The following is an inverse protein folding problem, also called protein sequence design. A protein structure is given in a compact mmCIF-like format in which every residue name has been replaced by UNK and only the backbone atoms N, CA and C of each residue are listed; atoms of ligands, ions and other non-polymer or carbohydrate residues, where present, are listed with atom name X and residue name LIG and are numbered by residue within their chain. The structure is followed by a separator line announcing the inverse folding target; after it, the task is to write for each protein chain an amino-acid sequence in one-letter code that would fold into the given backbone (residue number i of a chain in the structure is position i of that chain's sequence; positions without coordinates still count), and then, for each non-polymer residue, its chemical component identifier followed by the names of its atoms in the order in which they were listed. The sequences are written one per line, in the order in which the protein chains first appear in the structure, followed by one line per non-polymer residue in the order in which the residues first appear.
data_IF_869370659984
#
_entry.id   IF_869370659984
#
_cell.length_a   1.000
_cell.length_b   1.000
_cell.length_c   1.000
_cell.angle_alpha   90.00
_cell.angle_beta   90.00
_cell.angle_gamma   90.00
#
_symmetry.space_group_name_H-M   'P 1'
#
loop_
_entity.id
_entity.type
_entity.pdbx_description
1 polymer ?
#
# COMPACT_ATOMS: atom_id res chain seq x y z
N UNK A 1 -15.14 10.93 -26.91
CA UNK A 1 -15.72 10.90 -25.31
C UNK A 1 -17.02 11.72 -25.11
N UNK A 2 -18.82 10.59 -25.03
CA UNK A 2 -19.80 11.25 -25.21
C UNK A 2 -20.11 12.27 -23.83
N UNK A 3 -19.31 13.71 -24.15
CA UNK A 3 -20.02 14.63 -23.20
C UNK A 3 -21.43 14.59 -22.29
N UNK A 4 -21.99 14.13 -21.65
CA UNK A 4 -23.43 14.16 -21.44
C UNK A 4 -23.44 15.13 -20.39
N UNK A 5 -23.98 16.16 -19.99
CA UNK A 5 -24.18 16.95 -18.69
C UNK A 5 -24.58 15.97 -17.62
N UNK A 6 -24.70 15.15 -17.36
CA UNK A 6 -24.53 14.14 -16.52
C UNK A 6 -23.36 13.74 -15.67
N UNK A 7 -22.51 13.58 -16.89
CA UNK A 7 -20.88 12.92 -16.57
C UNK A 7 -20.59 14.24 -15.97
N UNK A 8 -20.88 15.61 -16.63
CA UNK A 8 -19.96 17.19 -16.20
C UNK A 8 -20.48 17.11 -14.20
N UNK A 9 -21.72 16.81 -14.11
CA UNK A 9 -21.97 16.81 -12.69
C UNK A 9 -21.66 15.90 -12.28
N UNK A 10 -21.46 14.74 -12.11
CA UNK A 10 -20.45 13.42 -11.88
C UNK A 10 -19.16 14.04 -11.33
N UNK A 11 -18.51 14.11 -11.85
CA UNK A 11 -17.24 15.45 -12.12
C UNK A 11 -16.97 16.21 -11.03
N UNK A 12 -18.00 16.99 -11.34
CA UNK A 12 -17.82 18.64 -10.08
C UNK A 12 -18.19 17.72 -8.96
N UNK A 13 -18.97 16.80 -8.61
CA UNK A 13 -19.28 16.13 -6.89
C UNK A 13 -18.18 15.26 -7.11
N UNK A 14 -17.18 14.76 -7.78
CA UNK A 14 -15.99 14.28 -7.42
C UNK A 14 -15.11 14.71 -6.92
N UNK A 15 -14.79 16.08 -7.42
CA UNK A 15 -13.88 17.10 -7.20
C UNK A 15 -14.15 17.64 -5.98
N UNK A 16 -16.07 17.83 -5.48
CA UNK A 16 -16.14 18.15 -4.42
C UNK A 16 -15.11 17.16 -3.13
N UNK A 17 -15.42 16.34 -3.65
CA UNK A 17 -15.28 14.89 -2.33
C UNK A 17 -13.40 14.92 -2.60
N UNK A 18 -13.05 14.72 -3.28
CA UNK A 18 -11.88 15.02 -3.46
C UNK A 18 -11.37 16.13 -2.51
N UNK A 19 -11.45 17.29 -3.07
CA UNK A 19 -11.39 18.73 -1.91
C UNK A 19 -11.42 18.65 -0.63
N UNK A 20 -12.47 17.49 -0.03
CA UNK A 20 -12.66 17.68 1.00
C UNK A 20 -11.68 16.62 1.52
N UNK A 21 -11.09 15.86 1.14
CA UNK A 21 -10.39 15.08 0.99
C UNK A 21 -8.83 15.72 1.56
N UNK A 22 -8.62 16.01 0.63
CA UNK A 22 -7.39 16.90 0.47
C UNK A 22 -7.41 18.28 1.97
N UNK A 23 -8.05 18.59 2.22
CA UNK A 23 -8.65 19.53 3.44
C UNK A 23 -8.37 19.01 4.71
N UNK A 24 -8.70 17.38 4.88
CA UNK A 24 -8.41 17.11 5.77
C UNK A 24 -7.45 17.04 6.66
N UNK A 25 -7.72 16.97 7.78
CA UNK A 25 -6.47 16.05 8.87
C UNK A 25 -5.79 15.30 8.81
N UNK A 26 -6.26 14.54 8.07
CA UNK A 26 -5.58 12.69 7.70
C UNK A 26 -4.31 13.40 6.57
N UNK A 27 -5.19 13.99 5.64
CA UNK A 27 -4.53 14.43 4.59
C UNK A 27 -3.24 15.67 4.81
N UNK A 28 -3.74 16.31 5.50
CA UNK A 28 -2.26 17.60 6.34
C UNK A 28 -1.59 16.62 7.03
N UNK A 29 -1.93 15.81 8.07
CA UNK A 29 -0.85 15.04 8.57
C UNK A 29 -0.24 13.96 7.63
N UNK A 30 -0.75 13.63 6.76
CA UNK A 30 0.39 12.47 5.83
C UNK A 30 1.15 13.87 4.75
N UNK A 31 0.85 14.83 4.65
CA UNK A 31 1.53 15.75 3.93
C UNK A 31 3.04 16.43 4.64
N UNK A 32 2.96 16.32 6.30
CA UNK A 32 3.35 16.59 7.26
C UNK A 32 4.38 15.62 7.21
N UNK A 33 4.53 14.50 7.61
CA UNK A 33 4.98 13.31 7.30
C UNK A 33 6.22 12.99 6.45
N UNK A 34 5.41 13.53 5.27
CA UNK A 34 6.36 13.10 3.96
C UNK A 34 6.96 14.10 4.00
N UNK A 35 6.97 15.38 4.13
CA UNK A 35 7.88 16.96 4.23
C UNK A 35 8.93 15.99 5.65
N UNK A 36 8.74 15.65 6.30
CA UNK A 36 9.60 15.56 7.63
C UNK A 36 10.60 14.23 7.54
N UNK A 37 9.86 13.15 6.54
CA UNK A 37 10.94 12.01 5.78
C UNK A 37 11.31 12.47 4.47
N UNK A 38 11.03 13.59 3.93
CA UNK A 38 12.04 14.08 2.61
C UNK A 38 13.32 15.18 2.96
N UNK A 39 13.35 15.22 4.54
CA UNK A 39 14.15 16.56 5.40
C UNK A 39 15.30 15.53 6.21
N UNK A 40 15.14 14.09 6.39
CA UNK A 40 15.54 13.47 7.54
C UNK A 40 16.54 13.21 6.24
N UNK A 41 18.07 13.49 6.42
CA UNK A 41 19.02 12.71 5.35
C UNK A 41 19.02 11.17 5.50
N UNK A 42 18.94 10.89 6.91
CA UNK A 42 19.59 9.25 7.75
C UNK A 42 18.66 8.38 6.94
N UNK A 43 16.47 8.79 7.30
CA UNK A 43 15.60 8.28 6.50
C UNK A 43 16.25 7.64 4.95
N UNK A 44 16.47 8.93 4.02
CA UNK A 44 16.56 8.70 3.11
C UNK A 44 18.35 7.87 2.64
N UNK A 45 19.07 8.11 3.54
CA UNK A 45 20.00 6.94 3.26
C UNK A 45 20.02 5.23 3.25
N UNK A 46 19.05 4.77 4.27
CA UNK A 46 18.62 4.05 4.84
C UNK A 46 17.69 3.46 3.45
N UNK A 47 16.57 4.33 2.68
CA UNK A 47 15.81 4.27 1.60
C UNK A 47 16.72 3.75 0.51
N UNK A 48 17.42 4.10 0.39
CA UNK A 48 18.34 3.99 -0.49
C UNK A 48 18.73 2.85 -0.78
N UNK A 49 19.90 2.68 0.44
CA UNK A 49 20.08 1.11 1.10
C UNK A 49 19.28 0.10 0.42
N UNK A 50 18.33 0.03 1.29
CA UNK A 50 17.26 -0.69 1.73
C UNK A 50 17.07 -1.50 -0.20
N UNK A 51 16.55 0.23 -1.46
CA UNK A 51 16.09 -0.01 -2.73
C UNK A 51 17.47 -0.94 -3.37
N UNK A 52 19.04 -0.52 -3.12
CA UNK A 52 19.88 -1.32 -3.81
C UNK A 52 19.93 -2.91 -3.11
N UNK A 53 19.92 -3.03 -2.13
CA UNK A 53 19.36 -4.47 -1.85
C UNK A 53 18.25 -5.44 -1.93
N UNK A 54 17.22 -4.70 -2.20
CA UNK A 54 16.06 -5.18 -2.60
C UNK A 54 16.34 -5.77 -4.53
N UNK A 55 16.78 -4.86 -5.04
CA UNK A 55 17.63 -4.94 -6.69
C UNK A 55 18.23 -6.11 -6.70
N UNK A 56 19.19 -6.55 -5.53
CA UNK A 56 20.16 -7.53 -5.33
C UNK A 56 19.53 -8.47 -5.16
N UNK A 57 18.40 -8.69 -4.14
CA UNK A 57 17.71 -9.62 -4.11
C UNK A 57 16.98 -9.83 -4.96
N UNK A 58 16.37 -9.26 -5.80
CA UNK A 58 15.13 -9.86 -6.92
C UNK A 58 16.24 -10.57 -7.95
N UNK A 59 17.29 -10.02 -8.19
CA UNK A 59 18.44 -10.80 -9.13
C UNK A 59 18.50 -12.04 -8.58
N UNK A 60 19.12 -11.84 -7.18
CA UNK A 60 19.76 -13.20 -6.35
C UNK A 60 17.95 -14.73 -6.36
N UNK A 61 16.88 -13.74 -6.44
CA UNK A 61 15.92 -14.73 -6.20
C UNK A 61 15.65 -15.33 -7.43
N UNK A 62 15.90 -14.57 -8.54
CA UNK A 62 15.16 -15.35 -10.39
C UNK A 62 15.99 -16.46 -10.65
N UNK A 63 17.56 -16.71 -9.91
CA UNK A 63 17.81 -17.80 -9.79
C UNK A 63 17.73 -18.87 -8.86
N UNK A 64 16.88 -18.05 -7.50
CA UNK A 64 16.14 -19.18 -6.74
C UNK A 64 17.04 -19.45 -5.53
N UNK A 65 17.05 -20.49 -4.88
CA UNK A 65 17.83 -20.82 -3.95
C UNK A 65 19.18 -21.52 -3.93
N UNK A 66 19.27 -21.43 -5.20
CA UNK A 66 20.89 -22.15 -5.78
C UNK A 66 21.71 -21.10 -5.98
N UNK A 67 21.62 -20.08 -5.84
CA UNK A 67 22.29 -19.25 -5.94
C UNK A 67 23.58 -18.83 -4.53
N UNK A 68 25.15 -18.79 -5.16
CA UNK A 68 25.46 -18.94 -3.52
C UNK A 68 24.99 -17.68 -2.81
N UNK A 69 24.85 -16.53 -3.23
CA UNK A 69 24.48 -15.64 -2.28
C UNK A 69 23.13 -15.50 -1.52
N UNK A 70 22.73 -16.27 -1.80
CA UNK A 70 21.19 -16.41 -1.45
C UNK A 70 20.98 -15.88 -0.55
N UNK A 71 20.97 -17.18 0.88
CA UNK A 71 21.54 -16.69 2.35
C UNK A 71 21.62 -15.47 2.56
N UNK A 72 22.99 -14.99 2.17
CA UNK A 72 23.83 -13.67 2.73
C UNK A 72 22.54 -12.68 2.07
N UNK A 73 22.13 -11.96 1.10
CA UNK A 73 21.08 -10.89 0.62
C UNK A 73 19.87 -11.44 0.93
N UNK A 74 19.33 -12.22 1.35
CA UNK A 74 18.18 -12.71 2.74
C UNK A 74 18.49 -11.81 3.59
N UNK A 75 19.56 -12.26 4.49
CA UNK A 75 20.04 -12.19 5.68
C UNK A 75 19.69 -10.25 5.63
N UNK A 76 20.51 -9.93 4.74
CA UNK A 76 21.10 -8.38 4.59
C UNK A 76 19.80 -7.59 4.37
N UNK A 77 18.93 -8.37 3.46
CA UNK A 77 17.58 -7.57 2.94
C UNK A 77 16.53 -7.31 4.43
N UNK A 78 16.65 -8.57 5.66
CA UNK A 78 15.61 -9.06 6.64
C UNK A 78 16.12 -7.52 7.62
N UNK A 79 17.56 -7.45 8.06
CA UNK A 79 18.37 -6.73 8.34
C UNK A 79 18.17 -5.08 8.29
N UNK A 80 18.37 -4.71 7.02
CA UNK A 80 18.20 -2.97 6.33
C UNK A 80 16.69 -3.04 6.58
N UNK A 81 15.49 -3.75 5.69
CA UNK A 81 13.88 -3.75 6.46
C UNK A 81 13.82 -3.08 8.08
N UNK A 82 14.43 -4.11 8.63
CA UNK A 82 14.00 -3.80 10.24
C UNK A 82 14.77 -2.39 10.87
N UNK A 83 16.11 -1.90 10.42
CA UNK A 83 16.19 -0.45 10.39
C UNK A 83 15.22 0.64 9.98
N UNK A 84 14.95 0.45 8.46
CA UNK A 84 14.10 1.04 7.65
C UNK A 84 12.49 1.17 8.62
N UNK A 85 12.07 -0.39 9.07
CA UNK A 85 10.46 -0.62 9.64
C UNK A 85 10.68 0.47 11.33
N UNK A 86 12.05 0.29 11.44
CA UNK A 86 12.03 0.76 13.06
C UNK A 86 12.41 2.65 13.02
N UNK A 87 12.83 3.14 11.96
CA UNK A 87 12.81 4.27 11.66
C UNK A 87 11.82 5.43 12.28
N UNK A 88 11.82 6.16 13.20
CA UNK A 88 10.99 6.96 13.70
C UNK A 88 9.94 7.52 12.63
N UNK A 89 10.61 8.68 11.42
CA UNK A 89 10.43 9.33 10.27
C UNK A 89 9.61 8.62 9.42
N UNK A 90 10.52 7.03 9.33
CA UNK A 90 9.58 6.04 8.32
C UNK A 90 8.61 5.45 8.84
N UNK A 91 8.32 5.19 10.27
CA UNK A 91 6.93 4.49 10.37
C UNK A 91 6.44 5.33 10.87
N UNK A 92 6.42 6.93 10.99
CA UNK A 92 5.51 7.83 10.91
C UNK A 92 4.80 7.81 9.90
N UNK A 93 5.49 8.21 8.56
CA UNK A 93 5.34 8.36 7.11
C UNK A 93 4.12 6.99 7.17
N UNK A 94 4.32 6.08 7.33
CA UNK A 94 4.13 4.81 6.91
C UNK A 94 2.75 4.91 7.74
N UNK A 95 2.49 5.14 9.03
CA UNK A 95 1.23 5.06 9.81
C UNK A 95 0.37 6.40 8.98
N UNK A 96 0.70 7.41 8.78
CA UNK A 96 -0.14 8.86 7.96
C UNK A 96 -1.15 8.17 6.83
N UNK A 97 0.32 6.91 6.08
CA UNK A 97 -0.18 6.89 4.35
C UNK A 97 -1.20 5.41 5.12
N UNK A 98 -1.11 4.75 5.98
CA UNK A 98 -1.93 3.87 5.90
C UNK A 98 -3.48 4.51 6.81
N UNK A 99 -3.54 5.62 7.06
CA UNK A 99 -4.86 6.04 7.82
C UNK A 99 -4.98 6.83 6.43
N UNK A 100 -4.50 7.95 5.95
CA UNK A 100 -5.34 8.06 4.74
C UNK A 100 -5.49 7.15 3.54
N UNK A 101 -5.25 5.65 3.40
CA UNK A 101 -5.64 4.78 2.60
C UNK A 101 -6.90 4.55 3.12
N UNK A 102 -7.28 4.15 4.79
CA UNK A 102 -8.18 3.49 4.99
C UNK A 102 -9.23 4.50 4.81
N UNK A 103 -9.09 5.85 4.78
CA UNK A 103 -10.27 7.07 4.76
C UNK A 103 -10.53 6.76 2.40
N UNK A 104 -9.75 6.43 2.19
CA UNK A 104 -9.93 6.28 0.78
C UNK A 104 -10.65 5.24 0.85
N UNK A 105 -10.74 4.05 1.21
CA UNK A 105 -11.12 3.05 1.30
C UNK A 105 -12.49 2.76 1.58
N UNK A 106 -12.85 3.71 2.72
CA UNK A 106 -14.27 3.69 3.43
C UNK A 106 -15.28 4.58 2.44
N UNK A 107 -14.57 5.90 1.82
CA UNK A 107 -15.31 6.83 0.62
C UNK A 107 -15.49 5.17 -0.11
N UNK A 108 -14.89 4.64 -0.80
CA UNK A 108 -14.84 3.81 -1.70
C UNK A 108 -16.80 2.88 -1.66
N UNK A 109 -16.00 2.26 -0.21
CA UNK A 109 -17.28 1.78 0.19
C UNK A 109 -18.62 2.09 0.04
N UNK A 110 -18.56 3.53 1.04
CA UNK A 110 -20.14 4.08 0.93
C UNK A 110 -20.48 4.40 -0.58
N UNK A 111 -19.68 4.95 -0.89
CA UNK A 111 -20.01 4.75 -2.87
C UNK A 111 -20.31 3.54 -3.50
N UNK A 112 -19.64 2.64 -3.48
CA UNK A 112 -20.14 1.44 -3.93
C UNK A 112 -21.46 0.73 -3.54
N UNK A 113 -21.66 0.96 -2.02
CA UNK A 113 -22.71 0.42 -1.17
C UNK A 113 -24.04 1.28 -1.75
N UNK A 114 -23.68 2.42 -2.03
CA UNK A 114 -24.90 3.87 -2.58
C UNK A 114 -25.07 3.06 -3.80
N UNK A 115 -24.82 2.95 -4.51
CA UNK A 115 -24.91 2.36 -6.03
C UNK A 115 -25.74 0.87 -5.88
N UNK A 116 -25.11 -0.20 -5.37
CA UNK A 116 -25.88 -1.33 -5.00
C UNK A 116 -25.16 -1.93 -3.87
N UNK A 117 -25.60 -2.58 -3.17
CA UNK A 117 -25.51 -3.55 -2.10
C UNK A 117 -24.56 -4.52 -2.59
N UNK A 118 -25.08 -5.29 -3.35
CA UNK A 118 -24.47 -6.09 -4.31
C UNK A 118 -22.79 -6.27 -4.45
N UNK A 119 -22.70 -4.65 -4.61
CA UNK A 119 -21.30 -4.38 -5.69
C UNK A 119 -20.11 -4.66 -4.68
N UNK A 120 -18.68 -5.63 -5.06
CA UNK A 120 -17.88 -5.65 -4.28
C UNK A 120 -16.62 -4.84 -4.84
N UNK A 121 -16.19 -3.95 -3.60
CA UNK A 121 -15.16 -2.71 -3.22
C UNK A 121 -14.08 -3.61 -3.04
N UNK A 122 -12.90 -3.60 -3.75
CA UNK A 122 -11.97 -3.96 -3.59
C UNK A 122 -11.26 -2.86 -3.38
N UNK A 123 -11.17 -2.90 -1.69
CA UNK A 123 -10.34 -2.42 -0.72
C UNK A 123 -9.34 -2.63 -0.48
N UNK A 124 -8.25 -3.76 -0.51
CA UNK A 124 -7.47 -4.52 -0.34
C UNK A 124 -7.14 -4.79 1.11
N UNK A 125 -8.04 -4.29 1.84
CA UNK A 125 -8.18 -4.54 2.94
C UNK A 125 -9.47 -5.75 3.69
N UNK A 126 -8.64 -7.19 3.86
CA UNK A 126 -10.01 -8.21 4.34
C UNK A 126 -11.07 -8.10 5.15
N UNK A 127 -10.84 -6.95 5.80
CA UNK A 127 -12.26 -6.60 6.75
C UNK A 127 -13.17 -6.27 6.50
N UNK A 128 -13.28 -5.49 4.93
CA UNK A 128 -14.50 -5.05 3.79
C UNK A 128 -14.68 -5.97 3.01
N UNK A 129 -13.82 -6.90 2.61
CA UNK A 129 -14.58 -8.42 1.77
C UNK A 129 -15.35 -9.24 2.70
N UNK A 130 -15.84 -9.24 3.99
CA UNK A 130 -16.53 -10.21 5.03
C UNK A 130 -18.07 -10.57 4.67
N UNK A 131 -18.27 -9.43 3.84
CA UNK A 131 -19.70 -9.76 3.25
C UNK A 131 -20.12 -10.65 2.24
N UNK A 132 -19.47 -12.00 1.83
CA UNK A 132 -19.85 -12.51 1.16
C UNK A 132 -19.02 -14.16 1.63
N UNK A 133 -19.35 -14.90 2.31
CA UNK A 133 -19.31 -16.22 2.81
C UNK A 133 -19.60 -17.04 1.39
N UNK A 134 -18.51 -17.12 1.05
CA UNK A 134 -17.93 -18.16 0.00
C UNK A 134 -17.03 -17.52 -1.09
N UNK A 135 -15.55 -17.91 -0.79
CA UNK A 135 -14.55 -17.20 -1.55
C UNK A 135 -12.82 -17.57 -1.28
N UNK A 136 -12.44 -18.46 -0.46
CA UNK A 136 -11.48 -19.17 0.07
C UNK A 136 -10.36 -19.59 -1.68
N UNK A 137 -10.41 -18.85 -2.43
CA UNK A 137 -9.61 -18.08 -3.31
C UNK A 137 -8.03 -18.34 -3.11
N UNK A 138 -7.47 -19.70 -2.89
CA UNK A 138 -6.19 -20.44 -2.72
C UNK A 138 -5.90 -19.99 -4.09
N UNK A 139 -4.86 -18.69 -4.41
CA UNK A 139 -4.87 -18.27 -5.51
C UNK A 139 -2.81 -17.79 -5.55
N UNK A 140 -2.18 -17.98 -4.24
CA UNK A 140 -0.68 -18.38 -4.49
C UNK A 140 -0.43 -19.99 -5.24
N UNK A 141 -0.32 -19.80 -6.17
CA UNK A 141 0.33 -20.83 -7.03
C UNK A 141 1.91 -21.19 -7.13
N UNK A 142 2.21 -21.51 -5.86
CA UNK A 142 3.52 -20.99 -5.30
C UNK A 142 3.61 -22.41 -4.16
N UNK A 143 4.10 -23.50 -4.96
CA UNK A 143 4.55 -25.19 -4.18
C UNK A 143 4.30 -24.96 -2.50
N UNK A 144 3.58 -25.40 -1.91
CA UNK A 144 4.31 -25.81 -0.59
C UNK A 144 4.38 -26.94 -0.87
N UNK A 145 5.68 -27.24 -0.39
CA UNK A 145 6.42 -28.62 -0.75
C UNK A 145 6.53 -28.64 1.72
N UNK A 146 5.94 -29.13 1.82
CA UNK A 146 5.74 -29.52 3.28
C UNK A 146 6.07 -31.13 3.10
N UNK A 147 7.65 -31.09 3.33
CA UNK A 147 8.06 -32.99 3.32
C UNK A 147 7.90 -32.71 5.66
N UNK A 148 7.83 -33.71 5.76
CA UNK A 148 7.29 -34.10 7.13
C UNK A 148 8.95 -34.59 7.62
#
# INVERSE_FOLDING_TARGET
MLTTMRTVELLDESDHVANMVLQSDVAENYRQCLYRLNKDSHAQALIAEFVKIKEQYEDVQRFGKYHPDYKTITRQVRDVKRQVDLHATIAAFKKAESELQKLLDEISVILGQAVSEHVKVPTGNPFFDTGSSCGGGCGSGGSCGCSA
#
